data_IF_425743565544
#
_entry.id   IF_425743565544
#
_cell.length_a   1.000
_cell.length_b   1.000
_cell.length_c   1.000
_cell.angle_alpha   90.00
_cell.angle_beta   90.00
_cell.angle_gamma   90.00
#
_symmetry.space_group_name_H-M   'P 1'
#
loop_
_entity.id
_entity.type
_entity.pdbx_description
1 polymer ?
#
# COMPACT_ATOMS: atom_id res chain seq x y z
N UNK A 1 1.79 9.02 14.66
CA UNK A 1 2.36 9.34 13.76
C UNK A 1 1.43 10.86 13.81
N UNK A 2 2.62 11.76 14.33
CA UNK A 2 1.50 13.48 13.75
C UNK A 2 0.75 13.56 12.97
N UNK A 3 -0.34 13.11 12.43
CA UNK A 3 -1.34 13.60 11.40
C UNK A 3 -0.94 15.12 11.22
N UNK A 4 -0.14 15.32 10.07
CA UNK A 4 0.15 16.61 9.24
C UNK A 4 -1.18 17.49 9.26
N UNK A 5 -2.25 17.96 10.42
CA UNK A 5 -3.13 18.95 10.13
C UNK A 5 -3.01 20.40 10.02
N UNK A 6 -1.67 20.57 9.99
CA UNK A 6 -1.50 22.25 9.68
C UNK A 6 -1.65 22.42 8.44
N UNK A 7 -2.19 23.36 8.10
CA UNK A 7 -2.80 24.00 6.78
C UNK A 7 -1.91 24.43 5.89
N UNK A 8 -0.49 25.06 6.34
CA UNK A 8 0.49 25.26 6.36
C UNK A 8 1.39 24.32 5.41
N UNK A 9 1.44 23.12 6.42
CA UNK A 9 1.99 21.95 5.63
C UNK A 9 1.11 21.51 3.98
N UNK A 10 -0.28 21.08 4.32
CA UNK A 10 -1.00 20.63 3.26
C UNK A 10 -1.28 21.75 1.63
N UNK A 11 -0.82 22.72 2.18
CA UNK A 11 -1.01 24.02 0.94
C UNK A 11 0.25 24.04 0.17
N UNK A 12 1.72 23.80 1.18
CA UNK A 12 3.03 23.78 0.66
C UNK A 12 2.89 22.98 -0.34
N UNK A 13 3.78 23.43 -1.58
CA UNK A 13 3.86 22.50 -2.82
C UNK A 13 5.26 21.96 -2.51
N UNK A 14 5.10 20.77 -2.77
CA UNK A 14 6.06 19.43 -2.17
C UNK A 14 6.72 18.47 -3.83
N UNK A 15 7.83 18.08 -3.18
CA UNK A 15 8.52 17.85 -4.56
C UNK A 15 8.60 16.22 -3.86
N UNK A 16 8.37 14.87 -4.67
CA UNK A 16 8.89 13.54 -3.82
C UNK A 16 9.58 13.33 -4.98
N UNK A 17 11.16 13.08 -4.53
CA UNK A 17 12.00 12.17 -5.31
C UNK A 17 12.72 10.89 -5.32
N UNK A 18 11.42 10.35 -4.43
CA UNK A 18 11.91 8.51 -4.26
C UNK A 18 10.06 8.53 -3.64
N UNK A 19 9.43 7.08 -5.06
CA UNK A 19 8.28 6.58 -4.57
C UNK A 19 8.39 5.62 -5.48
N UNK A 20 7.85 4.82 -4.90
CA UNK A 20 7.41 3.34 -5.31
C UNK A 20 6.23 3.17 -5.89
N UNK A 21 6.20 3.42 -7.39
CA UNK A 21 4.60 3.22 -8.24
C UNK A 21 3.81 2.12 -7.31
N UNK A 22 4.37 0.87 -7.55
CA UNK A 22 4.09 -0.77 -6.82
C UNK A 22 3.42 -0.81 -5.29
N UNK A 23 4.28 0.38 -5.30
CA UNK A 23 3.74 0.49 -3.60
C UNK A 23 2.96 1.29 -3.08
N UNK A 24 2.49 2.42 -4.18
CA UNK A 24 1.36 3.22 -4.10
C UNK A 24 -0.07 2.72 -4.27
N UNK A 25 -0.72 1.82 -4.25
CA UNK A 25 -1.41 1.57 -4.86
C UNK A 25 -2.76 1.53 -3.61
N UNK A 26 -4.39 1.66 -4.09
CA UNK A 26 -5.72 1.84 -3.23
C UNK A 26 -5.54 0.19 -2.94
N UNK A 27 -6.25 -0.32 -2.12
CA UNK A 27 -6.51 -1.08 -1.62
C UNK A 27 -7.72 -1.87 -1.89
N UNK A 28 -8.65 -0.84 -2.63
CA UNK A 28 -10.01 -1.25 -2.98
C UNK A 28 -9.32 -1.66 -4.67
N UNK A 29 -8.38 -0.77 -5.46
CA UNK A 29 -7.99 -1.27 -6.91
C UNK A 29 -7.03 -2.74 -6.48
N UNK A 30 -6.43 -3.36 -5.54
CA UNK A 30 -5.50 -4.30 -5.58
C UNK A 30 -6.93 -5.36 -5.54
N UNK A 31 -7.74 -5.21 -4.90
CA UNK A 31 -9.11 -6.59 -4.49
C UNK A 31 -9.78 -6.71 -6.02
N UNK A 32 -10.15 -5.38 -6.52
CA UNK A 32 -10.81 -5.34 -7.81
C UNK A 32 -9.80 -6.54 -8.85
N UNK A 33 -8.53 -6.13 -8.71
CA UNK A 33 -7.64 -6.37 -9.99
C UNK A 33 -7.33 -7.79 -9.71
N UNK A 34 -7.51 -8.48 -8.13
CA UNK A 34 -6.86 -9.56 -7.98
C UNK A 34 -7.87 -10.59 -8.45
N UNK A 35 -9.22 -10.34 -7.86
CA UNK A 35 -10.34 -10.95 -7.63
C UNK A 35 -10.19 -11.08 -9.58
N UNK A 36 -10.01 -10.05 -10.43
CA UNK A 36 -10.27 -10.31 -12.00
C UNK A 36 -9.23 -11.20 -12.67
N UNK A 37 -8.09 -11.23 -11.83
CA UNK A 37 -7.10 -12.49 -12.17
C UNK A 37 -6.92 -13.56 -11.70
N UNK A 38 -7.83 -13.83 -10.84
CA UNK A 38 -8.09 -14.88 -10.22
C UNK A 38 -6.52 -15.00 -9.04
N UNK A 39 -5.90 -13.94 -8.44
CA UNK A 39 -4.45 -13.83 -7.33
C UNK A 39 -5.26 -13.55 -6.30
N UNK A 40 -4.38 -14.24 -5.27
CA UNK A 40 -5.06 -14.73 -3.93
C UNK A 40 -4.37 -13.84 -2.94
N UNK A 41 -5.59 -12.94 -2.12
CA UNK A 41 -5.02 -11.83 -1.11
C UNK A 41 -4.95 -12.54 0.25
N UNK A 42 -4.10 -12.05 1.13
CA UNK A 42 -3.97 -11.88 2.54
C UNK A 42 -5.40 -11.68 3.07
N UNK A 43 -6.46 -11.08 2.79
CA UNK A 43 -7.55 -10.38 3.21
C UNK A 43 -8.46 -9.81 1.90
N UNK A 44 -9.88 -10.01 2.43
CA UNK A 44 -10.86 -9.69 1.39
C UNK A 44 -11.76 -8.43 1.60
N UNK A 45 -11.02 -7.96 2.65
CA UNK A 45 -11.61 -6.72 2.89
C UNK A 45 -10.77 -5.30 2.69
N UNK A 46 -11.05 -4.40 2.18
CA UNK A 46 -10.37 -2.86 1.51
C UNK A 46 -9.71 -2.89 2.74
N UNK A 47 -10.14 -2.28 4.23
CA UNK A 47 -9.65 -2.12 5.64
C UNK A 47 -9.23 -2.93 6.38
N UNK A 48 -9.69 -4.51 6.10
CA UNK A 48 -8.16 -5.86 6.50
C UNK A 48 -7.31 -5.15 5.87
N UNK A 49 -7.15 -5.13 4.39
CA UNK A 49 -5.87 -5.57 3.63
C UNK A 49 -4.74 -4.13 3.78
N UNK A 50 -5.30 -2.69 4.22
CA UNK A 50 -5.06 -2.00 4.31
C UNK A 50 -3.89 -2.06 5.92
N UNK A 51 -4.58 -2.75 6.78
CA UNK A 51 -3.94 -2.78 8.03
C UNK A 51 -3.12 -3.45 8.22
N UNK A 52 -3.05 -4.70 7.32
CA UNK A 52 -2.05 -6.02 6.74
C UNK A 52 -0.50 -5.26 5.71
N UNK A 53 -0.95 -4.66 5.33
CA UNK A 53 0.33 -4.04 4.24
C UNK A 53 0.54 -2.49 5.54
N UNK A 54 -0.20 -2.27 5.95
CA UNK A 54 0.62 -1.13 6.90
C UNK A 54 1.85 -2.12 8.44
N UNK A 55 0.44 -3.18 8.40
CA UNK A 55 1.29 -3.99 9.90
C UNK A 55 2.86 -4.68 9.52
N UNK A 56 2.52 -5.29 7.94
CA UNK A 56 3.89 -6.03 7.36
C UNK A 56 5.08 -4.73 7.01
N UNK A 57 4.82 -3.66 6.90
CA UNK A 57 5.71 -2.77 6.14
C UNK A 57 6.30 -2.05 7.75
N UNK A 58 5.33 -2.37 8.51
CA UNK A 58 5.78 -1.59 9.83
C UNK A 58 6.45 -2.51 10.98
N UNK A 59 6.51 -3.57 10.18
CA UNK A 59 7.13 -4.58 11.29
C UNK A 59 8.48 -5.10 11.58
N UNK A 60 9.26 -4.35 11.21
CA UNK A 60 10.69 -3.98 11.35
C UNK A 60 11.65 -4.66 10.88
N UNK A 61 11.37 -6.08 10.25
CA UNK A 61 11.62 -6.99 9.02
C UNK A 61 11.73 -6.56 7.29
N UNK A 62 12.72 -6.32 6.96
CA UNK A 62 12.86 -6.13 5.62
C UNK A 62 12.36 -6.84 4.65
N UNK A 63 11.92 -8.42 5.09
CA UNK A 63 12.03 -9.74 4.55
C UNK A 63 10.06 -9.76 4.58
N UNK A 64 9.79 -8.93 5.62
CA UNK A 64 8.39 -8.53 5.62
C UNK A 64 7.23 -7.67 5.00
N UNK A 65 8.46 -6.85 4.83
CA UNK A 65 8.41 -5.39 4.20
C UNK A 65 8.10 -5.97 2.60
N UNK A 66 9.54 -6.69 2.14
CA UNK A 66 9.30 -7.20 0.60
C UNK A 66 7.94 -7.97 0.51
N UNK A 67 7.69 -9.04 1.20
CA UNK A 67 6.91 -9.91 1.28
C UNK A 67 5.42 -9.37 0.34
N UNK A 68 5.00 -7.98 1.00
CA UNK A 68 4.07 -7.23 0.49
C UNK A 68 3.88 -6.97 -0.70
N UNK A 69 4.79 -6.82 -1.43
CA UNK A 69 5.02 -6.80 -3.10
C UNK A 69 4.94 -8.05 -4.08
N UNK A 70 4.74 -9.12 -3.73
CA UNK A 70 4.06 -10.15 -4.41
C UNK A 70 2.61 -9.82 -4.71
N UNK A 71 1.73 -9.19 -3.65
CA UNK A 71 0.47 -8.78 -4.14
C UNK A 71 0.16 -7.48 -4.69
N UNK A 72 1.13 -6.67 -4.72
CA UNK A 72 0.86 -5.41 -5.32
C UNK A 72 1.43 -5.55 -6.84
N UNK A 73 2.57 -6.35 -7.35
CA UNK A 73 3.00 -6.58 -8.58
C UNK A 73 2.52 -7.74 -9.36
N UNK A 74 1.65 -8.73 -8.35
CA UNK A 74 0.68 -9.50 -9.45
C UNK A 74 -0.57 -8.79 -9.95
N UNK A 75 -0.61 -7.36 -9.29
CA UNK A 75 -2.06 -6.40 -10.03
C UNK A 75 -2.00 -5.43 -10.98
N UNK A 76 -0.04 -5.88 -10.94
CA UNK A 76 0.06 -5.16 -12.15
C UNK A 76 1.02 -5.23 -13.15
N UNK A 77 0.56 -6.72 -13.76
CA UNK A 77 1.34 -7.28 -14.79
C UNK A 77 0.62 -7.02 -16.17
#
# INVERSE_FOLDING_TARGET
MHQATDQHFIDAPKALLHDHLDGGLRPDTILEIADAVGHQLPEADAGALDRWFVDSASSGSLVRYLETFEHTIAVLQ
#
